data_IF_739280257036
#
_entry.id   IF_739280257036
#
_cell.length_a   1.000
_cell.length_b   1.000
_cell.length_c   1.000
_cell.angle_alpha   90.00
_cell.angle_beta   90.00
_cell.angle_gamma   90.00
#
_symmetry.space_group_name_H-M   'P 1'
#
loop_
_entity.id
_entity.type
_entity.pdbx_description
1 polymer ?
#
# COMPACT_ATOMS: atom_id res chain seq x y z
N UNK A 1 -22.57 11.41 26.84
CA UNK A 1 -21.00 10.37 26.93
C UNK A 1 -20.74 10.65 25.71
N UNK A 2 -19.21 11.15 25.48
CA UNK A 2 -18.41 11.81 24.56
C UNK A 2 -17.86 11.02 24.01
N UNK A 3 -17.83 10.06 23.27
CA UNK A 3 -17.00 9.12 22.33
C UNK A 3 -16.05 9.88 21.75
N UNK A 4 -14.40 9.18 21.89
CA UNK A 4 -13.88 9.80 21.76
C UNK A 4 -13.52 9.69 20.20
N UNK A 5 -13.29 10.87 19.13
CA UNK A 5 -12.78 10.74 17.44
C UNK A 5 -11.56 9.65 17.43
N UNK A 6 -11.05 9.73 17.93
CA UNK A 6 -9.72 8.99 17.97
C UNK A 6 -9.87 7.28 18.40
N UNK A 7 -11.04 7.07 18.53
CA UNK A 7 -11.40 5.59 18.51
C UNK A 7 -11.44 4.39 18.01
N UNK A 8 -11.10 3.53 17.64
CA UNK A 8 -11.04 2.44 16.52
C UNK A 8 -11.39 0.92 17.13
N UNK A 9 -12.00 0.53 16.71
CA UNK A 9 -12.30 -1.07 17.10
C UNK A 9 -11.46 -2.08 16.38
N UNK A 10 -10.67 -2.75 16.50
CA UNK A 10 -9.99 -3.61 16.06
C UNK A 10 -10.92 -5.06 15.81
N UNK A 11 -11.22 -5.22 14.80
CA UNK A 11 -11.79 -6.66 14.48
C UNK A 11 -10.80 -7.89 13.65
N UNK A 12 -11.22 -9.16 13.83
CA UNK A 12 -10.08 -9.91 13.41
C UNK A 12 -11.78 -10.88 12.28
N UNK A 13 -11.07 -10.78 10.85
CA UNK A 13 -11.07 -11.30 9.63
C UNK A 13 -10.57 -12.72 9.35
N UNK A 14 -11.22 -13.85 9.36
CA UNK A 14 -10.70 -15.15 9.14
C UNK A 14 -10.23 -14.92 7.72
N UNK A 15 -9.20 -15.51 7.05
CA UNK A 15 -8.52 -15.68 5.78
C UNK A 15 -8.70 -16.74 5.31
N UNK A 16 -8.79 -17.68 6.12
CA UNK A 16 -8.81 -19.14 5.53
C UNK A 16 -9.79 -19.92 6.35
N UNK A 17 -10.43 -20.90 5.69
CA UNK A 17 -11.71 -21.83 6.56
C UNK A 17 -11.19 -22.07 7.54
N UNK A 18 -11.83 -22.62 8.39
CA UNK A 18 -11.51 -22.85 10.02
C UNK A 18 -10.05 -22.42 10.48
N UNK A 19 -10.01 -21.40 10.39
CA UNK A 19 -8.88 -20.21 11.22
C UNK A 19 -8.62 -20.57 12.64
N UNK A 20 -7.59 -21.37 13.29
CA UNK A 20 -7.00 -21.64 13.75
C UNK A 20 -6.01 -21.30 14.57
N UNK A 21 -5.57 -20.43 14.12
CA UNK A 21 -4.02 -19.94 15.06
C UNK A 21 -3.95 -18.28 14.31
N UNK A 22 -3.66 -17.27 14.97
CA UNK A 22 -3.82 -16.08 15.18
C UNK A 22 -2.89 -15.21 13.65
N UNK A 23 -2.54 -16.10 12.85
CA UNK A 23 -1.62 -15.82 11.86
C UNK A 23 -3.08 -16.40 10.73
N UNK A 24 -4.06 -16.94 10.73
CA UNK A 24 -5.09 -17.16 9.81
C UNK A 24 -6.04 -15.64 9.45
N UNK A 25 -5.90 -15.23 10.83
CA UNK A 25 -6.82 -13.91 10.96
C UNK A 25 -5.93 -12.82 10.33
N UNK A 26 -6.75 -11.52 9.55
CA UNK A 26 -6.42 -10.42 9.28
C UNK A 26 -6.78 -9.30 10.35
N UNK A 27 -5.91 -8.87 11.20
CA UNK A 27 -7.07 -7.83 11.85
C UNK A 27 -7.39 -6.58 10.88
N UNK A 28 -8.58 -6.03 10.94
CA UNK A 28 -9.41 -4.64 10.36
C UNK A 28 -9.09 -3.91 11.26
N UNK A 29 -9.01 -2.42 11.47
CA UNK A 29 -9.19 -1.43 11.97
C UNK A 29 -10.70 -0.67 11.63
N UNK A 30 -12.07 -0.65 12.82
CA UNK A 30 -12.67 -0.18 12.19
C UNK A 30 -12.56 1.11 12.90
N UNK A 31 -12.36 2.18 12.11
CA UNK A 31 -12.91 3.59 12.05
C UNK A 31 -14.03 4.32 12.31
N UNK A 32 -14.34 5.50 13.41
CA UNK A 32 -15.71 5.81 13.24
C UNK A 32 -16.07 6.68 11.94
N UNK A 33 -17.29 7.06 11.65
CA UNK A 33 -17.44 7.73 10.41
C UNK A 33 -16.91 9.06 10.77
N UNK A 34 -16.41 10.13 11.62
CA UNK A 34 -15.95 11.38 11.17
C UNK A 34 -14.62 10.93 11.12
N UNK A 35 -13.84 10.16 11.75
CA UNK A 35 -12.39 9.71 10.97
C UNK A 35 -12.29 9.13 9.70
N UNK A 36 -13.26 8.58 9.48
CA UNK A 36 -13.07 8.03 8.13
C UNK A 36 -13.43 9.20 6.85
N UNK A 37 -14.24 10.36 7.52
CA UNK A 37 -14.78 11.62 6.63
C UNK A 37 -12.93 12.22 6.52
N UNK A 38 -12.24 12.59 7.92
CA UNK A 38 -11.08 13.03 7.57
C UNK A 38 -9.91 12.15 7.13
N UNK A 39 -9.75 11.44 6.99
CA UNK A 39 -9.13 10.66 6.28
C UNK A 39 -9.67 10.79 4.97
N UNK A 40 -10.18 10.97 4.58
CA UNK A 40 -11.07 10.66 3.20
C UNK A 40 -10.89 12.17 2.79
N UNK A 41 -10.94 13.15 3.42
CA UNK A 41 -10.41 14.21 2.46
C UNK A 41 -8.78 14.55 2.69
N UNK A 42 -8.36 13.99 3.62
CA UNK A 42 -6.67 13.44 3.20
C UNK A 42 -6.13 13.08 1.93
N UNK A 43 -7.13 11.94 2.08
CA UNK A 43 -6.80 11.01 0.93
C UNK A 43 -6.78 11.95 -0.62
N UNK A 44 -7.70 12.37 -0.75
CA UNK A 44 -8.50 12.82 -1.69
C UNK A 44 -7.53 14.31 -2.13
N UNK A 45 -7.14 15.07 -1.15
CA UNK A 45 -5.57 16.15 -1.32
C UNK A 45 -4.77 15.70 -1.75
N UNK A 46 -4.42 14.61 -1.50
CA UNK A 46 -2.88 13.54 -1.30
C UNK A 46 -3.07 13.13 -3.13
N UNK A 47 -4.30 12.45 -3.22
CA UNK A 47 -3.97 12.26 -4.76
C UNK A 47 -4.40 13.34 -5.46
N UNK A 48 -4.13 14.35 -5.79
CA UNK A 48 -3.59 15.54 -6.90
C UNK A 48 -2.38 15.55 -6.95
N UNK A 49 -1.53 15.12 -6.01
CA UNK A 49 -0.10 15.31 -5.92
C UNK A 49 0.60 14.07 -6.18
N UNK A 50 0.04 13.09 -5.96
CA UNK A 50 0.20 11.73 -5.85
C UNK A 50 1.25 11.24 -7.74
N UNK A 51 0.64 11.82 -8.85
CA UNK A 51 1.25 11.46 -9.96
C UNK A 51 2.71 12.15 -10.54
N UNK A 52 2.77 13.40 -9.64
CA UNK A 52 4.27 13.97 -9.42
C UNK A 52 5.04 13.32 -8.55
N UNK A 53 4.73 12.22 -7.12
CA UNK A 53 5.67 12.08 -6.29
C UNK A 53 5.92 10.40 -6.32
N UNK A 54 5.33 9.81 -7.64
CA UNK A 54 5.29 8.36 -7.74
C UNK A 54 5.53 7.96 -9.37
N UNK A 55 6.62 6.94 -9.23
CA UNK A 55 6.92 6.29 -10.11
C UNK A 55 6.12 5.40 -10.99
N UNK A 56 5.95 5.91 -12.44
CA UNK A 56 4.55 5.50 -13.57
C UNK A 56 4.35 3.89 -13.42
N UNK A 57 5.65 3.47 -12.73
CA UNK A 57 5.22 1.88 -12.48
C UNK A 57 5.25 1.29 -11.42
N UNK A 58 4.54 2.64 -10.50
CA UNK A 58 3.89 2.14 -9.71
C UNK A 58 2.07 1.82 -9.75
N UNK A 59 1.50 0.94 -9.77
CA UNK A 59 0.11 1.08 -10.34
C UNK A 59 -0.97 0.44 -9.37
N UNK A 60 -0.84 0.05 -8.11
CA UNK A 60 -1.12 -0.24 -7.34
C UNK A 60 -1.58 1.27 -6.56
N UNK A 61 -3.39 0.91 -6.20
CA UNK A 61 -4.00 1.74 -5.31
C UNK A 61 -3.84 3.18 -5.73
N UNK A 62 -3.68 3.76 -7.34
CA UNK A 62 -3.74 5.07 -8.07
C UNK A 62 -4.97 4.50 -8.72
N UNK A 63 -5.73 5.82 -8.76
CA UNK A 63 -7.03 6.07 -10.03
C UNK A 63 -6.83 6.03 -11.12
N UNK A 64 -7.22 4.89 -12.14
CA UNK A 64 -7.00 5.09 -13.35
C UNK A 64 -5.96 4.53 -13.77
N UNK A 65 -5.70 3.73 -12.90
CA UNK A 65 -4.55 2.61 -12.99
C UNK A 65 -5.10 1.08 -13.07
N UNK A 66 -4.80 -0.29 -13.67
CA UNK A 66 -5.12 -0.89 -13.63
C UNK A 66 -4.13 -2.06 -13.04
N UNK A 67 -4.64 -2.84 -12.22
CA UNK A 67 -3.50 -4.40 -11.98
C UNK A 67 -3.30 -5.07 -13.51
N UNK A 68 -4.02 -5.17 -14.34
CA UNK A 68 -3.36 -5.81 -15.56
C UNK A 68 -1.84 -4.93 -16.51
N UNK A 69 -2.04 -3.46 -15.93
CA UNK A 69 -1.30 -2.67 -16.62
C UNK A 69 0.43 -3.22 -15.96
N UNK A 70 0.45 -3.57 -14.27
CA UNK A 70 1.63 -4.27 -13.88
C UNK A 70 1.76 -5.81 -14.34
N UNK A 71 0.71 -6.59 -14.93
CA UNK A 71 1.49 -7.92 -15.69
C UNK A 71 1.77 -8.05 -16.90
N UNK A 72 1.14 -6.88 -17.73
CA UNK A 72 1.66 -6.75 -19.14
C UNK A 72 3.64 -5.78 -18.98
N UNK A 73 3.23 -5.09 -18.05
CA UNK A 73 4.88 -4.45 -17.96
C UNK A 73 5.95 -5.52 -17.48
N UNK A 74 5.05 -6.52 -16.97
CA UNK A 74 6.24 -7.28 -16.42
C UNK A 74 6.54 -8.15 -17.47
N UNK A 75 5.10 -8.90 -18.50
CA UNK A 75 5.93 -9.97 -19.42
C UNK A 75 6.45 -9.37 -20.16
N UNK A 76 6.83 -7.64 -21.09
CA UNK A 76 7.68 -7.16 -21.85
C UNK A 76 8.68 -7.28 -20.79
N UNK A 77 8.84 -7.02 -19.62
CA UNK A 77 10.28 -6.60 -18.75
C UNK A 77 11.07 -8.12 -18.85
N UNK A 78 10.47 -9.43 -19.02
CA UNK A 78 11.03 -10.37 -18.99
C UNK A 78 10.77 -11.23 -20.07
N UNK A 79 10.20 -10.49 -21.43
CA UNK A 79 10.14 -11.24 -22.55
C UNK A 79 11.04 -12.03 -23.71
N UNK A 80 12.99 -11.88 -23.20
CA UNK A 80 13.33 -12.64 -23.40
C UNK A 80 14.22 -13.40 -22.57
N UNK A 81 13.78 -14.02 -21.44
CA UNK A 81 14.20 -14.97 -20.21
C UNK A 81 14.16 -16.23 -20.49
N UNK A 82 13.70 -16.66 -21.52
CA UNK A 82 13.62 -18.12 -22.07
C UNK A 82 14.91 -18.34 -23.24
N UNK A 83 15.35 -17.23 -23.95
CA UNK A 83 16.13 -17.38 -24.36
C UNK A 83 17.52 -17.95 -24.40
N UNK A 84 17.90 -19.37 -24.70
CA UNK A 84 19.31 -19.89 -24.64
C UNK A 84 19.94 -18.70 -25.03
N UNK A 85 21.69 -18.64 -23.96
CA UNK A 85 21.85 -17.29 -24.45
C UNK A 85 22.38 -15.96 -24.32
N UNK A 86 22.94 -15.02 -23.93
CA UNK A 86 22.94 -13.89 -23.84
C UNK A 86 23.77 -13.35 -22.15
N UNK A 87 23.25 -12.08 -21.96
CA UNK A 87 23.37 -11.60 -20.64
C UNK A 87 23.09 -12.49 -19.84
N UNK A 88 23.34 -12.88 -18.39
CA UNK A 88 22.89 -13.36 -17.18
C UNK A 88 21.72 -12.75 -16.96
N UNK A 89 20.39 -13.13 -16.57
CA UNK A 89 19.07 -12.54 -16.17
C UNK A 89 18.59 -13.17 -14.90
N UNK A 90 17.57 -12.61 -13.85
CA UNK A 90 17.20 -12.38 -12.93
C UNK A 90 15.88 -11.60 -12.42
N UNK A 91 14.89 -12.63 -11.94
CA UNK A 91 13.82 -11.80 -11.12
C UNK A 91 13.95 -11.71 -9.79
N UNK A 92 13.58 -10.27 -9.28
CA UNK A 92 13.38 -10.04 -7.89
C UNK A 92 11.93 -9.86 -7.53
N UNK A 93 12.05 -11.17 -6.55
CA UNK A 93 10.18 -10.84 -6.05
C UNK A 93 10.03 -10.27 -4.67
N UNK A 94 10.13 -9.54 -4.91
CA UNK A 94 9.86 -9.20 -2.51
C UNK A 94 8.82 -8.66 -2.18
N UNK A 95 8.48 -9.23 -1.46
CA UNK A 95 7.23 -9.13 -0.63
C UNK A 95 7.43 -8.54 0.80
N UNK A 96 6.67 -7.62 1.47
CA UNK A 96 6.82 -7.17 2.78
C UNK A 96 5.28 -7.66 3.31
N UNK A 97 5.78 -8.12 4.28
CA UNK A 97 5.02 -8.47 5.95
C UNK A 97 4.72 -7.57 6.73
N UNK A 98 3.36 -7.25 6.45
CA UNK A 98 2.32 -6.57 7.57
C UNK A 98 2.82 -4.98 7.31
N UNK A 99 3.01 -4.84 6.10
CA UNK A 99 3.47 -3.17 5.68
C UNK A 99 2.92 -2.34 6.15
N UNK A 100 1.43 -2.29 6.81
CA UNK A 100 1.04 -1.51 7.41
C UNK A 100 1.34 -0.81 9.10
N UNK A 101 1.52 -2.34 9.47
CA UNK A 101 2.06 -2.09 10.84
C UNK A 101 3.27 -2.13 10.91
N UNK A 102 4.45 -2.38 10.20
CA UNK A 102 5.73 -2.27 10.01
C UNK A 102 6.37 -1.18 10.08
N UNK A 103 5.17 -0.29 9.39
CA UNK A 103 5.99 1.17 9.09
C UNK A 103 6.40 2.23 10.64
N UNK A 104 7.49 2.50 10.16
CA UNK A 104 8.14 3.30 10.82
C UNK A 104 7.84 4.71 10.90
N UNK A 105 7.36 5.39 11.79
CA UNK A 105 6.77 7.03 11.69
C UNK A 105 7.78 8.00 11.18
N UNK A 106 8.92 7.66 11.73
CA UNK A 106 10.06 8.71 12.06
C UNK A 106 10.54 8.81 10.45
N UNK A 107 10.44 7.29 9.61
CA UNK A 107 10.92 7.78 8.44
C UNK A 107 9.52 7.96 7.44
N UNK A 108 9.04 8.25 7.52
CA UNK A 108 7.61 8.13 7.12
C UNK A 108 7.27 10.21 6.99
N UNK A 109 7.87 10.19 8.02
CA UNK A 109 7.63 12.06 8.04
C UNK A 109 9.06 13.06 7.85
N UNK A 110 10.00 12.18 7.72
CA UNK A 110 11.21 12.19 6.87
C UNK A 110 11.10 12.18 5.50
N UNK A 111 10.49 11.28 4.74
CA UNK A 111 10.01 10.91 3.45
C UNK A 111 8.78 12.11 2.94
N UNK A 112 8.24 12.62 4.17
CA UNK A 112 7.49 14.11 3.49
C UNK A 112 7.90 14.96 3.41
N UNK A 113 9.08 15.07 4.19
CA UNK A 113 9.61 16.49 4.58
C UNK A 113 10.46 16.78 2.90
N UNK A 114 11.07 15.25 2.59
CA UNK A 114 11.84 15.28 1.17
C UNK A 114 10.94 15.46 0.43
N UNK A 115 10.03 15.36 0.20
CA UNK A 115 8.87 15.57 -1.20
C UNK A 115 8.69 17.23 -0.82
N UNK A 116 9.27 17.79 0.37
CA UNK A 116 8.53 19.07 0.48
C UNK A 116 6.85 19.54 1.10
N UNK A 117 6.02 18.18 1.67
CA UNK A 117 5.41 18.48 2.63
C UNK A 117 5.25 19.57 3.71
N UNK A 118 4.44 20.44 4.20
CA UNK A 118 4.68 21.49 5.08
C UNK A 118 4.88 20.92 6.44
N UNK A 119 5.60 21.41 7.66
CA UNK A 119 5.94 20.64 8.34
C UNK A 119 4.48 21.11 9.44
N UNK A 120 3.49 20.20 9.88
CA UNK A 120 2.32 20.96 10.67
C UNK A 120 1.85 22.13 10.33
#
# INVERSE_FOLDING_TARGET
MYYPLNRTILTLVPQVENASCMKDFRSIACCNVLYKCYSTVLSNRLKKIFPELISENQNAFIAGKHINDNVLLMHETVRNYHRIGGKARAVLKIDIMKAYDTLNWKFLFTVMRCMGFPET
#
